data_IF_914033268490
#
_entry.id   IF_914033268490
#
_cell.length_a   1.000
_cell.length_b   1.000
_cell.length_c   1.000
_cell.angle_alpha   90.00
_cell.angle_beta   90.00
_cell.angle_gamma   90.00
#
_symmetry.space_group_name_H-M   'P 1'
#
loop_
_entity.id
_entity.type
_entity.pdbx_description
1 polymer ?
#
# COMPACT_ATOMS: atom_id res chain seq x y z
N UNK A 1 9.57 -7.86 -16.29
CA UNK A 1 8.34 -8.32 -15.81
C UNK A 1 7.29 -7.49 -16.12
N UNK A 2 6.54 -8.71 -17.37
CA UNK A 2 5.12 -8.42 -17.44
C UNK A 2 3.64 -8.90 -16.29
N UNK A 3 2.83 -8.62 -16.76
CA UNK A 3 1.78 -8.75 -15.91
C UNK A 3 1.39 -10.71 -15.58
N UNK A 4 1.71 -11.18 -16.74
CA UNK A 4 1.40 -13.19 -16.71
C UNK A 4 2.31 -13.08 -16.04
N UNK A 5 3.85 -13.08 -15.68
CA UNK A 5 4.93 -12.87 -15.05
C UNK A 5 4.59 -12.60 -13.55
N UNK A 6 4.56 -11.82 -13.60
CA UNK A 6 3.81 -11.17 -11.72
C UNK A 6 2.74 -11.93 -11.32
N UNK A 7 1.66 -12.16 -11.96
CA UNK A 7 0.50 -13.11 -11.56
C UNK A 7 1.07 -14.62 -10.89
N UNK A 8 1.68 -15.05 -12.30
CA UNK A 8 2.48 -16.26 -12.08
C UNK A 8 3.26 -16.47 -10.83
N UNK A 9 4.40 -15.82 -10.02
CA UNK A 9 5.02 -15.01 -9.40
C UNK A 9 4.06 -15.38 -8.14
N UNK A 10 3.76 -14.61 -7.77
CA UNK A 10 2.66 -14.26 -6.79
C UNK A 10 1.65 -15.98 -6.52
N UNK A 11 1.07 -16.10 -7.12
CA UNK A 11 0.55 -17.63 -7.52
C UNK A 11 1.11 -18.68 -6.93
N UNK A 12 2.48 -18.84 -7.25
CA UNK A 12 3.21 -19.66 -6.86
C UNK A 12 3.60 -19.84 -5.62
N UNK A 13 3.21 -18.79 -4.63
CA UNK A 13 3.59 -18.32 -3.70
C UNK A 13 2.39 -17.94 -2.32
N UNK A 14 1.37 -18.45 -2.99
CA UNK A 14 0.46 -18.12 -2.00
C UNK A 14 0.32 -18.82 -0.89
N UNK A 15 -0.42 -18.12 0.07
CA UNK A 15 -0.13 -18.71 1.72
C UNK A 15 -1.52 -19.10 2.51
N UNK A 16 -2.28 -17.94 1.62
CA UNK A 16 -3.73 -18.27 1.89
C UNK A 16 -5.01 -18.07 0.89
N UNK A 17 -6.25 -18.94 1.19
CA UNK A 17 -7.42 -19.17 0.29
C UNK A 17 -7.60 -17.55 -0.32
N UNK A 18 -7.76 -16.51 0.41
CA UNK A 18 -7.70 -15.23 0.12
C UNK A 18 -6.95 -14.91 -0.90
N UNK A 19 -5.62 -14.54 -0.76
CA UNK A 19 -4.91 -14.53 -1.74
C UNK A 19 -5.17 -15.24 -3.16
N UNK A 20 -5.42 -16.60 -3.17
CA UNK A 20 -5.69 -17.93 -4.19
C UNK A 20 -6.80 -17.59 -4.70
N UNK A 21 -8.29 -16.57 -4.23
CA UNK A 21 -9.07 -15.99 -4.94
C UNK A 21 -8.83 -15.13 -5.21
N UNK A 22 -8.05 -13.76 -4.85
CA UNK A 22 -7.56 -12.44 -5.66
C UNK A 22 -6.95 -13.11 -6.84
N UNK A 23 -5.50 -13.74 -7.24
CA UNK A 23 -5.26 -14.28 -8.09
C UNK A 23 -5.59 -15.16 -8.78
N UNK A 24 -7.29 -15.97 -8.44
CA UNK A 24 -7.88 -16.55 -9.92
C UNK A 24 -9.30 -15.17 -10.39
N UNK A 25 -9.04 -14.45 -9.53
CA UNK A 25 -10.05 -12.78 -10.28
C UNK A 25 -8.80 -12.37 -11.36
N UNK A 26 -7.30 -11.82 -11.32
CA UNK A 26 -6.64 -11.49 -11.49
C UNK A 26 -6.51 -12.56 -13.02
N UNK A 27 -6.23 -13.44 -12.71
CA UNK A 27 -5.97 -14.45 -14.42
C UNK A 27 -6.99 -14.51 -14.91
N UNK A 28 -8.32 -14.39 -14.47
CA UNK A 28 -9.47 -14.12 -15.12
C UNK A 28 -9.40 -12.93 -16.50
N UNK A 29 -9.02 -12.12 -15.82
CA UNK A 29 -9.63 -10.51 -16.55
C UNK A 29 -8.46 -9.50 -15.60
N UNK A 30 -7.03 -9.31 -16.46
CA UNK A 30 -6.54 -8.26 -15.88
C UNK A 30 -6.13 -7.26 -16.78
N UNK A 31 -6.65 -5.71 -16.16
CA UNK A 31 -6.55 -5.02 -16.93
C UNK A 31 -5.91 -3.55 -15.85
N UNK A 32 -4.65 -3.30 -15.98
CA UNK A 32 -3.78 -2.25 -14.85
C UNK A 32 -4.66 -0.85 -15.36
N UNK A 33 -5.68 -0.38 -16.01
CA UNK A 33 -6.74 0.76 -16.14
C UNK A 33 -7.97 0.07 -15.58
N UNK A 34 -8.32 -0.82 -14.82
CA UNK A 34 -9.60 -1.35 -14.49
C UNK A 34 -9.56 -1.00 -13.19
N UNK A 35 -10.04 -0.30 -12.25
CA UNK A 35 -10.17 0.40 -11.27
C UNK A 35 -10.71 -1.27 -10.35
N UNK A 36 -11.46 -2.64 -10.59
CA UNK A 36 -11.55 -3.34 -10.44
C UNK A 36 -10.43 -4.12 -10.42
N UNK A 37 -9.60 -4.55 -11.07
CA UNK A 37 -8.34 -5.27 -11.36
C UNK A 37 -7.38 -3.98 -10.13
N UNK A 38 -7.63 -2.98 -9.95
CA UNK A 38 -6.36 -1.87 -9.22
C UNK A 38 -6.84 -2.74 -7.78
N UNK A 39 -8.53 -2.39 -7.75
CA UNK A 39 -8.65 -2.92 -6.04
C UNK A 39 -8.67 -4.32 -5.50
N UNK A 40 -8.74 -5.09 -6.65
CA UNK A 40 -8.07 -6.61 -6.43
C UNK A 40 -6.36 -6.77 -5.96
N UNK A 41 -5.69 -6.19 -7.08
CA UNK A 41 -4.48 -5.89 -6.43
C UNK A 41 -3.79 -5.29 -4.93
N UNK A 42 -4.72 -4.06 -4.65
CA UNK A 42 -4.56 -3.77 -3.28
C UNK A 42 -5.11 -4.13 -2.16
N UNK A 43 -6.29 -5.30 -2.14
CA UNK A 43 -6.54 -5.98 -1.50
C UNK A 43 -5.32 -7.64 -1.22
N UNK A 44 -4.88 -7.91 -2.25
CA UNK A 44 -3.89 -8.86 -2.27
C UNK A 44 -2.62 -8.50 -2.00
N UNK A 45 -2.05 -6.99 -2.13
CA UNK A 45 -0.77 -6.93 -1.17
C UNK A 45 -0.64 -6.53 -0.38
N UNK A 46 -1.88 -5.84 0.27
CA UNK A 46 -2.17 -5.73 1.68
C UNK A 46 -1.96 -7.34 2.62
N UNK A 47 -2.69 -8.20 1.91
CA UNK A 47 -3.01 -9.86 2.11
C UNK A 47 -1.14 -9.87 2.17
N UNK A 48 -0.61 -9.92 1.15
CA UNK A 48 0.66 -10.25 0.94
C UNK A 48 2.26 -9.85 2.33
N UNK A 49 2.01 -8.02 2.71
CA UNK A 49 2.06 -7.65 3.40
C UNK A 49 2.05 -8.25 5.11
N UNK A 50 0.50 -8.39 5.45
CA UNK A 50 0.42 -9.39 6.65
C UNK A 50 0.86 -10.44 6.80
N UNK A 51 1.15 -11.40 5.76
CA UNK A 51 1.41 -12.80 6.01
C UNK A 51 2.89 -12.64 5.64
N UNK A 52 3.47 -11.20 5.83
CA UNK A 52 5.03 -11.16 6.10
C UNK A 52 5.98 -12.26 5.38
N UNK A 53 5.41 -11.90 3.56
CA UNK A 53 5.53 -12.33 2.34
C UNK A 53 6.85 -10.71 1.99
N UNK A 54 7.51 -10.05 2.77
CA UNK A 54 7.97 -9.04 2.41
C UNK A 54 9.05 -9.56 1.36
N UNK A 55 9.74 -10.53 0.87
CA UNK A 55 10.55 -10.55 -0.32
C UNK A 55 9.29 -10.64 -1.44
N UNK A 56 8.53 -11.58 -1.04
CA UNK A 56 7.72 -11.27 -2.70
C UNK A 56 7.17 -10.09 -3.20
N UNK A 57 7.04 -9.41 -2.09
CA UNK A 57 6.23 -8.07 -2.73
C UNK A 57 7.36 -6.85 -3.07
N UNK A 58 8.72 -7.29 -2.79
CA UNK A 58 10.12 -6.64 -3.03
C UNK A 58 10.23 -7.23 -4.67
N UNK A 59 10.12 -9.26 -4.99
CA UNK A 59 10.47 -9.08 -6.64
C UNK A 59 9.23 -8.79 -7.11
N UNK A 60 8.64 -8.23 -6.98
CA UNK A 60 7.05 -7.56 -7.62
C UNK A 60 7.60 -6.08 -8.40
N UNK A 61 8.22 -5.17 -7.01
CA UNK A 61 8.31 -4.21 -7.44
C UNK A 61 9.06 -3.45 -9.07
N UNK A 62 9.98 -4.18 -9.49
CA UNK A 62 10.10 -4.36 -11.27
C UNK A 62 8.95 -3.89 -11.83
N UNK A 63 7.58 -4.49 -11.75
CA UNK A 63 6.35 -4.97 -12.66
C UNK A 63 6.08 -3.29 -12.32
N UNK A 64 5.55 -2.94 -11.15
CA UNK A 64 4.89 -1.60 -11.17
C UNK A 64 5.75 -0.45 -11.44
N UNK A 65 6.80 -0.55 -11.61
CA UNK A 65 7.95 0.70 -12.01
C UNK A 65 7.85 1.15 -13.16
N UNK A 66 7.72 -0.43 -13.88
CA UNK A 66 7.11 0.15 -15.50
C UNK A 66 5.49 0.96 -15.77
N UNK A 67 4.82 0.90 -15.16
CA UNK A 67 3.40 1.37 -14.96
C UNK A 67 3.74 2.95 -15.11
N UNK A 68 3.26 3.65 -16.25
CA UNK A 68 3.40 4.96 -16.35
C UNK A 68 2.23 5.43 -15.47
N UNK A 69 2.35 6.23 -14.96
CA UNK A 69 1.21 7.10 -14.38
C UNK A 69 0.65 8.18 -15.86
N UNK A 70 -0.73 8.11 -15.65
CA UNK A 70 -1.46 8.67 -16.90
C UNK A 70 -1.97 9.48 -16.64
N UNK A 71 -2.53 10.32 -15.59
CA UNK A 71 -3.48 11.19 -15.42
C UNK A 71 -4.16 10.77 -13.63
N UNK A 72 -5.12 11.75 -13.15
CA UNK A 72 -5.31 12.57 -12.22
C UNK A 72 -5.37 10.75 -10.48
N UNK A 73 -4.66 11.54 -9.93
CA UNK A 73 -4.24 10.52 -8.62
C UNK A 73 -5.64 10.10 -7.98
N UNK A 74 -6.12 10.40 -8.17
CA UNK A 74 -7.29 9.70 -7.25
C UNK A 74 -8.07 8.39 -8.02
N UNK A 75 -7.98 8.67 -9.28
CA UNK A 75 -8.12 7.09 -10.28
C UNK A 75 -6.79 5.87 -10.02
N UNK A 76 -5.49 6.28 -9.75
CA UNK A 76 -4.50 5.68 -10.23
C UNK A 76 -3.82 5.50 -8.25
N UNK A 77 -4.57 5.96 -7.19
CA UNK A 77 -3.72 6.12 -5.68
C UNK A 77 -3.89 4.77 -5.64
N UNK A 78 -3.94 3.88 -5.95
CA UNK A 78 -3.89 1.99 -5.98
C UNK A 78 -2.44 1.65 -5.89
N UNK A 79 -2.20 2.29 -6.97
CA UNK A 79 -0.68 1.94 -7.24
C UNK A 79 0.08 2.38 -5.99
N UNK A 80 0.09 3.27 -6.03
CA UNK A 80 0.76 4.09 -4.73
C UNK A 80 0.80 3.53 -3.50
N UNK A 81 -0.64 3.12 -3.38
CA UNK A 81 -0.74 2.30 -1.87
C UNK A 81 -0.23 1.12 -2.34
N UNK A 82 -0.08 0.27 -3.32
CA UNK A 82 0.90 -1.04 -3.69
C UNK A 82 2.46 -0.60 -3.25
N UNK A 83 2.70 0.28 -3.86
CA UNK A 83 4.36 0.86 -4.09
C UNK A 83 4.37 1.15 -2.64
N UNK A 84 3.36 1.37 -1.83
CA UNK A 84 3.58 1.87 -0.33
C UNK A 84 3.94 0.10 0.79
N UNK A 85 3.14 -0.18 0.02
CA UNK A 85 2.99 -1.76 1.12
C UNK A 85 4.60 -2.41 0.44
N UNK A 86 5.09 -1.99 -0.36
CA UNK A 86 6.17 -3.05 -0.76
C UNK A 86 7.75 -1.97 -0.12
N UNK A 87 7.49 -0.47 0.01
CA UNK A 87 8.33 -0.14 0.33
C UNK A 87 8.48 -0.23 1.90
N UNK A 88 7.06 -0.53 2.55
CA UNK A 88 7.42 -1.04 4.11
C UNK A 88 7.70 -2.38 4.01
N UNK A 89 7.59 -3.60 3.32
CA UNK A 89 8.37 -4.30 2.85
C UNK A 89 9.79 -4.37 3.31
N UNK A 90 9.88 -3.43 2.39
CA UNK A 90 11.71 -3.16 2.12
C UNK A 90 12.47 -2.82 3.90
N UNK A 91 11.52 -1.84 4.34
CA UNK A 91 12.31 -1.26 5.88
C UNK A 91 11.84 -2.43 6.74
N UNK A 92 10.65 -3.09 6.40
CA UNK A 92 10.49 -4.59 7.34
C UNK A 92 11.92 -5.18 7.57
N UNK A 93 12.48 -5.70 6.19
CA UNK A 93 13.69 -5.96 5.57
C UNK A 93 15.28 -5.80 5.93
N UNK A 94 15.03 -4.47 6.78
CA UNK A 94 16.76 -4.16 6.97
C UNK A 94 16.98 -2.89 6.19
N UNK A 95 15.88 -2.41 5.10
CA UNK A 95 15.99 -1.22 4.13
C UNK A 95 16.79 -1.71 3.22
N UNK A 96 16.64 -0.78 1.93
CA UNK A 96 17.59 -0.90 0.78
C UNK A 96 17.72 0.25 -0.35
N UNK A 97 18.65 0.97 0.44
CA UNK A 97 18.70 2.40 -0.29
C UNK A 97 18.10 2.63 -1.76
N UNK A 98 18.55 1.56 -2.43
CA UNK A 98 18.42 1.54 -4.12
C UNK A 98 16.92 1.45 -4.13
N UNK A 99 16.26 0.52 -3.54
CA UNK A 99 14.71 -0.09 -3.82
C UNK A 99 14.25 1.32 -3.70
N UNK A 100 14.15 1.59 -2.09
CA UNK A 100 13.86 2.65 -1.38
C UNK A 100 13.87 4.39 -2.42
N UNK A 101 14.96 4.56 -3.41
CA UNK A 101 14.84 5.96 -3.75
C UNK A 101 14.36 5.60 -4.85
N UNK A 102 14.57 4.13 -5.54
CA UNK A 102 12.97 3.17 -6.66
C UNK A 102 11.84 4.24 -6.51
N UNK A 103 11.35 3.40 -5.54
CA UNK A 103 10.03 3.78 -5.36
C UNK A 103 9.72 5.63 -4.66
N UNK A 104 10.19 6.34 -3.98
CA UNK A 104 10.89 7.23 -3.88
C UNK A 104 10.61 8.52 -5.16
N UNK A 105 11.69 8.05 -6.07
CA UNK A 105 11.53 8.69 -7.64
C UNK A 105 10.33 8.41 -8.36
N UNK A 106 9.79 7.24 -8.50
CA UNK A 106 8.22 6.92 -8.95
C UNK A 106 7.37 7.95 -8.22
N UNK A 107 7.22 7.91 -7.21
CA UNK A 107 6.47 9.08 -5.87
C UNK A 107 6.57 10.63 -6.72
N UNK A 108 7.82 10.73 -6.57
CA UNK A 108 7.76 12.33 -6.83
C UNK A 108 7.72 12.51 -8.31
N UNK A 109 7.59 11.97 -8.93
CA UNK A 109 7.30 11.67 -10.54
C UNK A 109 5.86 12.03 -10.43
N UNK A 110 4.92 11.08 -9.76
CA UNK A 110 3.55 11.43 -9.32
C UNK A 110 3.30 12.44 -8.88
N UNK A 111 4.05 12.91 -7.79
CA UNK A 111 3.69 14.15 -7.29
C UNK A 111 3.87 15.62 -8.25
N UNK A 112 5.07 15.81 -9.13
CA UNK A 112 5.27 16.76 -9.93
C UNK A 112 4.40 16.66 -11.21
N UNK A 113 3.51 15.64 -11.47
CA UNK A 113 2.75 15.24 -12.35
C UNK A 113 1.90 16.30 -12.51
N UNK A 114 1.87 17.26 -14.16
CA UNK A 114 0.81 18.08 -14.41
C UNK A 114 0.05 17.52 -15.11
N UNK A 115 -1.36 16.90 -15.07
CA UNK A 115 -2.50 16.23 -15.68
C UNK A 115 -2.56 17.61 -16.95
N UNK A 116 -3.38 16.43 -18.22
CA UNK A 116 -3.82 17.50 -19.30
C UNK A 116 -4.20 18.57 -19.64
N UNK A 117 -5.17 18.68 -18.72
CA UNK A 117 -6.47 19.74 -18.23
C UNK A 117 -5.16 20.70 -16.86
N UNK A 118 -3.87 20.90 -16.71
CA UNK A 118 -3.39 21.91 -16.02
C UNK A 118 -3.44 21.57 -14.87
N UNK A 119 -4.58 20.43 -14.23
CA UNK A 119 -4.39 20.60 -12.66
C UNK A 119 -3.46 19.60 -12.21
N UNK A 120 -2.82 20.18 -10.86
CA UNK A 120 -1.30 19.26 -10.11
C UNK A 120 -2.45 17.87 -9.03
N UNK A 121 -1.27 17.73 -9.16
CA UNK A 121 -1.86 16.37 -8.35
C UNK A 121 -1.09 16.61 -6.90
N UNK A 122 -0.35 17.35 -6.93
CA UNK A 122 0.10 18.03 -5.50
C UNK A 122 -0.53 18.21 -4.25
N UNK A 123 -2.06 18.55 -5.11
CA UNK A 123 -3.08 19.01 -3.81
C UNK A 123 -3.58 17.64 -3.32
N UNK A 124 -3.63 16.85 -4.32
CA UNK A 124 -4.47 15.64 -4.12
C UNK A 124 -3.77 15.09 -3.31
N UNK A 125 -2.04 15.42 -3.40
CA UNK A 125 -1.27 13.99 -2.58
C UNK A 125 -1.33 14.87 -1.10
N UNK A 126 -1.35 16.61 -1.30
CA UNK A 126 -1.07 17.18 -0.09
C UNK A 126 -2.05 17.06 1.08
N UNK A 127 -3.69 16.78 0.70
CA UNK A 127 -4.52 16.22 1.00
C UNK A 127 -4.93 15.15 1.78
N UNK A 128 -4.57 14.22 1.22
CA UNK A 128 -4.01 12.78 1.64
C UNK A 128 -3.10 12.88 2.69
N UNK A 129 -2.54 13.37 2.48
CA UNK A 129 -0.98 13.57 3.53
C UNK A 129 -1.95 13.98 5.15
N UNK A 130 -2.48 15.04 4.66
CA UNK A 130 -3.15 15.34 5.79
C UNK A 130 -4.23 14.91 6.60
N UNK A 131 -4.83 14.17 5.89
CA UNK A 131 -5.93 13.19 6.13
C UNK A 131 -5.62 11.66 6.48
N UNK A 132 -4.08 11.76 6.09
CA UNK A 132 -2.98 10.59 6.71
C UNK A 132 -2.84 10.84 8.15
N UNK A 133 -2.38 11.69 8.29
CA UNK A 133 -1.78 12.91 10.31
C UNK A 133 -3.14 12.96 10.89
N UNK A 134 -4.42 13.05 10.43
CA UNK A 134 -5.55 13.20 11.09
C UNK A 134 -6.12 11.83 11.25
N UNK A 135 -5.66 11.09 10.12
CA UNK A 135 -6.36 9.42 10.79
C UNK A 135 -5.28 8.68 11.95
N UNK A 136 -3.46 8.78 11.95
CA UNK A 136 -3.37 8.78 12.72
C UNK A 136 -3.53 8.86 14.04
N UNK A 137 -3.59 10.17 14.46
CA UNK A 137 -4.19 10.70 15.51
C UNK A 137 -5.73 10.43 16.10
N UNK A 138 -6.37 9.88 14.92
CA UNK A 138 -7.90 9.46 15.45
C UNK A 138 -7.77 7.81 15.24
N UNK A 139 -6.56 7.39 15.58
CA UNK A 139 -6.50 5.97 15.32
C UNK A 139 -6.93 4.76 16.34
N UNK A 140 -6.41 5.80 17.97
CA UNK A 140 -6.93 4.73 18.75
C UNK A 140 -8.25 4.46 19.11
N UNK A 141 -8.82 5.76 19.10
CA UNK A 141 -10.45 6.16 18.81
C UNK A 141 -11.36 5.17 18.06
N UNK A 142 -11.11 5.31 16.42
CA UNK A 142 -11.26 4.27 15.67
C UNK A 142 -11.16 2.83 15.73
N UNK A 143 -9.78 2.48 16.55
CA UNK A 143 -9.71 1.05 16.83
C UNK A 143 -11.29 0.46 17.94
N UNK A 144 -11.03 1.59 19.10
CA UNK A 144 -12.11 1.06 19.91
C UNK A 144 -13.64 1.23 19.50
N UNK A 145 -13.54 1.93 18.56
CA UNK A 145 -14.92 2.08 18.07
C UNK A 145 -15.32 0.71 16.97
N UNK A 146 -14.16 0.20 16.76
CA UNK A 146 -14.37 -1.27 15.80
C UNK A 146 -14.59 -2.43 17.00
N UNK A 147 -14.28 -2.67 18.16
CA UNK A 147 -14.67 -3.23 19.29
C UNK A 147 -15.95 -3.56 19.60
N UNK A 148 -16.47 -1.98 19.73
CA UNK A 148 -17.84 -1.67 19.95
C UNK A 148 -19.32 -1.80 19.01
N UNK A 149 -18.94 -1.70 17.53
CA UNK A 149 -19.82 -1.24 16.86
C UNK A 149 -19.91 -1.94 14.98
N UNK A 150 -18.00 -2.01 14.72
CA UNK A 150 -18.36 -1.84 13.67
C UNK A 150 -17.67 -3.40 13.55
N UNK A 151 -16.93 -4.08 14.27
CA UNK A 151 -16.15 -5.76 14.20
C UNK A 151 -14.93 -5.92 13.09
N UNK A 152 -14.69 -7.17 13.35
CA UNK A 152 -13.10 -6.78 13.40
C UNK A 152 -12.74 -7.32 11.65
N UNK A 153 -13.59 -7.14 10.64
CA UNK A 153 -13.65 -7.41 9.27
C UNK A 153 -12.53 -5.88 9.14
N UNK A 154 -13.87 -4.70 9.46
CA UNK A 154 -13.42 -3.30 9.79
C UNK A 154 -12.25 -2.68 9.99
N UNK A 155 -11.68 -3.07 11.63
CA UNK A 155 -10.52 -3.30 12.31
C UNK A 155 -9.60 -3.92 10.95
N UNK A 156 -9.63 -4.53 10.65
CA UNK A 156 -8.51 -5.38 9.61
C UNK A 156 -8.27 -4.46 9.15
N UNK A 157 -9.11 -3.64 8.26
CA UNK A 157 -8.72 -2.74 7.22
C UNK A 157 -8.28 -1.02 7.76
N UNK A 158 -8.79 -0.82 9.11
CA UNK A 158 -8.07 0.50 9.53
C UNK A 158 -6.65 0.13 9.63
N UNK A 159 -6.23 -1.09 10.59
CA UNK A 159 -5.12 -1.65 10.88
C UNK A 159 -4.28 -1.38 9.97
N UNK A 160 -4.53 -1.93 8.96
CA UNK A 160 -3.96 -2.08 7.19
C UNK A 160 -3.35 -0.92 6.81
N UNK A 161 -4.58 0.12 6.91
CA UNK A 161 -4.58 1.10 6.09
C UNK A 161 -3.86 2.44 6.92
N UNK A 162 -3.27 1.90 8.19
CA UNK A 162 -2.51 2.91 9.17
C UNK A 162 -1.07 2.46 8.30
N UNK A 163 -0.74 1.39 8.26
CA UNK A 163 0.51 0.83 7.72
C UNK A 163 1.00 1.88 6.24
N UNK A 164 0.38 2.06 5.17
CA UNK A 164 0.28 2.96 4.36
C UNK A 164 0.44 4.32 4.64
N UNK A 165 -0.44 4.68 5.27
CA UNK A 165 -0.61 6.17 5.83
C UNK A 165 1.12 6.30 6.41
N UNK A 166 1.61 5.71 7.21
CA UNK A 166 2.78 5.77 7.64
C UNK A 166 4.06 6.21 6.37
N UNK A 167 3.66 5.24 5.33
CA UNK A 167 4.62 5.21 4.92
C UNK A 167 4.53 6.70 3.68
N UNK A 168 3.04 6.70 3.02
CA UNK A 168 3.14 8.18 2.51
C UNK A 168 3.70 9.48 3.47
N UNK A 169 3.06 9.52 4.65
CA UNK A 169 3.92 10.26 5.28
C UNK A 169 5.66 10.40 4.69
N UNK A 170 5.93 9.53 5.36
CA UNK A 170 7.70 9.20 5.01
C UNK A 170 7.83 9.50 4.04
N UNK A 171 7.35 9.17 2.65
CA UNK A 171 7.67 9.92 0.93
C UNK A 171 7.50 11.30 0.98
N UNK A 172 6.29 11.60 1.59
CA UNK A 172 6.01 13.09 1.57
C UNK A 172 6.97 14.44 2.60
N UNK A 173 7.64 13.60 3.68
CA UNK A 173 8.41 14.37 4.16
C UNK A 173 9.88 14.46 3.46
N UNK A 174 10.22 13.34 2.89
CA UNK A 174 11.59 13.15 1.87
C UNK A 174 11.11 14.53 1.16
N UNK A 175 10.05 14.19 -0.13
CA UNK A 175 10.06 15.35 -0.79
C UNK A 175 9.95 16.88 -0.72
N UNK A 176 9.50 17.06 0.79
CA UNK A 176 9.28 18.32 1.49
C UNK A 176 10.61 18.74 2.30
N UNK A 177 11.39 17.69 2.24
CA UNK A 177 12.54 17.99 3.22
C UNK A 177 12.44 18.66 4.60
N UNK A 178 11.24 17.36 5.13
CA UNK A 178 10.61 17.36 6.60
C UNK A 178 11.04 16.59 7.47
N UNK A 179 11.14 16.97 8.58
CA UNK A 179 11.29 15.71 9.48
C UNK A 179 10.66 14.66 10.00
N UNK A 180 10.75 13.04 9.78
CA UNK A 180 9.79 12.47 10.33
C UNK A 180 9.65 12.04 11.69
N UNK A 181 8.60 11.49 12.17
CA UNK A 181 8.48 10.81 13.72
C UNK A 181 8.65 9.55 13.29
N UNK A 182 10.20 8.67 13.80
CA UNK A 182 10.19 7.21 13.61
C UNK A 182 9.34 6.84 14.72
N UNK A 183 8.60 7.08 15.48
CA UNK A 183 7.50 6.58 16.49
C UNK A 183 6.22 5.98 15.56
N UNK A 184 6.49 6.73 14.48
CA UNK A 184 4.94 6.23 13.43
C UNK A 184 4.87 5.13 13.28
N UNK A 185 6.12 4.79 12.76
CA UNK A 185 7.33 3.34 11.96
C UNK A 185 7.04 2.43 13.27
N UNK A 186 7.38 2.68 14.48
CA UNK A 186 7.28 1.88 15.35
C UNK A 186 5.40 1.23 15.29
N UNK A 187 4.71 2.37 15.26
CA UNK A 187 3.05 1.91 15.94
C UNK A 187 2.74 1.45 14.28
N UNK A 188 3.65 1.77 13.46
CA UNK A 188 2.65 0.81 11.88
C UNK A 188 3.37 -0.43 12.04
N UNK A 189 4.82 -0.94 12.76
CA UNK A 189 5.56 -2.15 12.85
C UNK A 189 4.09 -2.80 13.67
N UNK A 190 3.79 -2.47 15.17
CA UNK A 190 2.88 -3.33 15.55
C UNK A 190 1.67 -2.99 15.22
N UNK A 191 1.34 -2.82 14.52
CA UNK A 191 0.05 -2.86 13.79
C UNK A 191 0.15 -3.96 12.83
N UNK A 192 1.34 -4.44 11.89
CA UNK A 192 1.29 -5.33 11.35
C UNK A 192 1.71 -6.64 12.54
N UNK A 193 2.23 -6.83 13.51
CA UNK A 193 1.97 -7.74 14.42
C UNK A 193 0.67 -8.45 14.94
N UNK A 194 0.11 -7.39 15.56
CA UNK A 194 -1.07 -7.77 15.34
C UNK A 194 -2.17 -8.27 14.87
N UNK A 195 -2.09 -7.93 13.29
CA UNK A 195 -2.41 -8.08 12.06
C UNK A 195 -2.26 -9.78 11.97
N UNK A 196 -1.29 -10.27 12.42
CA UNK A 196 -0.96 -11.47 12.20
C UNK A 196 -1.56 -12.96 13.06
N UNK A 197 -2.22 -12.07 13.81
CA UNK A 197 -3.00 -12.84 14.58
C UNK A 197 -4.17 -13.78 14.21
N UNK A 198 -4.66 -14.91 15.08
CA UNK A 198 -5.55 -15.41 14.33
C UNK A 198 -6.94 -15.11 14.06
N UNK A 199 -7.39 -13.67 15.21
CA UNK A 199 -8.40 -13.38 14.71
C UNK A 199 -8.73 -12.31 13.11
N UNK A 200 -7.58 -11.81 12.47
CA UNK A 200 -7.79 -11.34 11.52
C UNK A 200 -7.46 -11.79 10.26
N UNK A 201 -6.40 -13.06 10.40
CA UNK A 201 -5.98 -13.93 9.40
C UNK A 201 -7.05 -14.42 8.37
N UNK A 202 -8.68 -14.25 9.20
CA UNK A 202 -9.28 -15.19 8.21
C UNK A 202 -10.03 -14.01 6.96
N UNK A 203 -9.76 -12.14 7.49
CA UNK A 203 -10.43 -11.61 6.34
C UNK A 203 -8.85 -10.64 5.64
N UNK A 204 -8.13 -11.67 5.77
CA UNK A 204 -6.91 -11.14 5.12
C UNK A 204 -6.22 -12.31 3.88
#
# INVERSE_FOLDING_TARGET
MDHIELISLIKNNCKTAAQEKYIGRLEKKFSIRSKRTLGTLEDLYSSLLVNKQHQLLIDTLPYFLTIKFEGNYNHWYCIEHILEDIYFAILAMGGNEVLENQIFCHYKTVYDFINKDGSSNRYAIDLEWNNSHQAINKFNDEIRSCEEYKGVLYETSVRSSLVRRVVSIILLCKIKSLEFDDSLLELANEQLEILNNAKYKRYI
#
